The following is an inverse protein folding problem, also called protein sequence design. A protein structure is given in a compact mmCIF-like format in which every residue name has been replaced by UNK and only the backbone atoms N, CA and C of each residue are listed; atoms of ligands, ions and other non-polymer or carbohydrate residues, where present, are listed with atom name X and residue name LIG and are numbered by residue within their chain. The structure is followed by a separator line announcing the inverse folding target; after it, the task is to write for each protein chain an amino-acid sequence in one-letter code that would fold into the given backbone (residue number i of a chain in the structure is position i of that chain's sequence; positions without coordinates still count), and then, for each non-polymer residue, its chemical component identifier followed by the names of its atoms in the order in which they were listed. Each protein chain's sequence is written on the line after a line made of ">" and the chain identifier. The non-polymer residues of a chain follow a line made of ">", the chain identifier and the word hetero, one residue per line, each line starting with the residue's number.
data_IF_921848930535
#
_entry.id   IF_921848930535
#
_cell.length_a   1.000
_cell.length_b   1.000
_cell.length_c   1.000
_cell.angle_alpha   90.00
_cell.angle_beta   90.00
_cell.angle_gamma   90.00
#
_symmetry.space_group_name_H-M   'P 1'
#
loop_
_entity.id
_entity.type
_entity.pdbx_description
1 polymer ?
#
# COMPACT_ATOMS: atom_id res chain seq x y z
N UNK A 1 19.71 17.42 -7.73
CA UNK A 1 19.47 17.23 -9.11
C UNK A 1 18.68 15.47 -9.03
N UNK A 2 19.59 15.11 -7.68
CA UNK A 2 18.94 13.31 -7.59
C UNK A 2 17.81 12.81 -7.80
N UNK A 3 16.78 13.77 -7.18
CA UNK A 3 14.99 13.44 -6.57
C UNK A 3 14.37 13.49 -7.60
N UNK A 4 14.64 13.89 -8.66
CA UNK A 4 13.73 14.12 -9.93
C UNK A 4 13.79 12.15 -10.55
N UNK A 5 14.67 11.29 -10.42
CA UNK A 5 14.45 10.34 -10.91
C UNK A 5 13.63 9.12 -10.75
N UNK A 6 12.51 9.24 -9.83
CA UNK A 6 11.88 8.65 -8.83
C UNK A 6 10.55 8.43 -9.91
N UNK A 7 10.74 9.35 -10.39
CA UNK A 7 9.20 10.42 -11.20
C UNK A 7 8.90 9.59 -12.69
N UNK A 8 10.28 9.67 -13.07
CA UNK A 8 10.19 9.73 -14.86
C UNK A 8 10.41 7.95 -15.27
N UNK A 9 9.41 7.37 -15.18
CA UNK A 9 9.03 6.31 -16.15
C UNK A 9 7.82 5.94 -17.34
N UNK A 10 7.62 6.69 -18.21
CA UNK A 10 7.01 7.12 -19.08
C UNK A 10 5.75 5.37 -19.65
N UNK A 11 5.29 5.34 -19.56
CA UNK A 11 4.10 4.70 -19.67
C UNK A 11 4.50 3.60 -21.29
N UNK A 12 4.45 2.81 -21.13
CA UNK A 12 3.72 1.81 -22.60
C UNK A 12 2.48 1.54 -22.29
N UNK A 13 1.77 2.26 -22.95
CA UNK A 13 0.52 2.44 -23.73
C UNK A 13 0.06 0.89 -23.95
N UNK A 14 -0.63 -0.01 -23.76
CA UNK A 14 -1.06 -1.15 -24.37
C UNK A 14 -2.65 -1.03 -24.19
N UNK A 15 -3.02 -0.33 -25.59
CA UNK A 15 -4.81 -0.13 -25.81
C UNK A 15 -5.27 -1.48 -25.94
N UNK A 16 -6.19 -2.04 -25.53
CA UNK A 16 -6.77 -3.27 -25.76
C UNK A 16 -8.25 -2.90 -26.26
N UNK A 17 -8.29 -3.49 -27.82
CA UNK A 17 -9.65 -2.88 -28.20
C UNK A 17 -10.43 -4.21 -27.67
N UNK A 18 -11.83 -3.77 -27.00
CA UNK A 18 -13.15 -4.86 -26.90
C UNK A 18 -14.02 -4.89 -27.49
N UNK A 19 -14.28 -5.28 -28.48
CA UNK A 19 -15.10 -5.87 -29.51
C UNK A 19 -16.15 -6.23 -29.11
N UNK A 20 -17.58 -5.69 -28.89
CA UNK A 20 -18.80 -5.86 -28.38
C UNK A 20 -19.16 -6.95 -29.24
N UNK A 21 -19.98 -8.55 -28.65
CA UNK A 21 -20.82 -8.83 -28.73
C UNK A 21 -22.40 -8.83 -28.43
N UNK A 22 -23.29 -8.52 -28.31
CA UNK A 22 -24.81 -8.85 -27.51
C UNK A 22 -25.42 -10.44 -28.47
N UNK A 23 -26.00 -11.05 -27.19
CA UNK A 23 -26.65 -11.52 -27.73
C UNK A 23 -27.77 -11.84 -26.76
N UNK A 24 -29.40 -11.77 -26.45
CA UNK A 24 -30.63 -11.44 -25.51
C UNK A 24 -31.22 -13.45 -25.35
N UNK A 25 -31.72 -13.64 -24.36
CA UNK A 25 -33.03 -13.94 -24.50
C UNK A 25 -32.99 -14.77 -23.16
N UNK A 26 -33.75 -14.58 -22.21
CA UNK A 26 -34.80 -15.07 -21.60
C UNK A 26 -35.31 -16.49 -20.82
N UNK A 27 -35.46 -16.64 -19.78
CA UNK A 27 -36.55 -17.03 -19.13
C UNK A 27 -36.97 -17.27 -17.60
N UNK A 28 -38.03 -16.91 -17.23
CA UNK A 28 -38.43 -16.46 -16.25
C UNK A 28 -38.47 -18.29 -15.03
N UNK A 29 -38.43 -18.55 -13.51
CA UNK A 29 -39.49 -19.05 -12.78
C UNK A 29 -39.13 -18.96 -11.58
N UNK A 30 -39.91 -18.21 -10.70
CA UNK A 30 -40.53 -17.91 -9.16
C UNK A 30 -39.23 -19.53 -8.84
N UNK A 31 -39.35 -18.95 -6.92
CA UNK A 31 -39.72 -19.77 -5.91
C UNK A 31 -38.82 -18.87 -5.10
N UNK A 32 -40.31 -18.91 -4.07
CA UNK A 32 -39.24 -17.97 -2.20
C UNK A 32 -39.15 -19.21 -1.96
N UNK A 33 -37.87 -19.37 -1.12
CA UNK A 33 -37.62 -19.67 -0.31
C UNK A 33 -36.81 -18.87 1.20
N UNK A 34 -37.75 -18.56 1.98
CA UNK A 34 -37.40 -17.75 3.22
C UNK A 34 -36.21 -18.58 4.17
N UNK A 35 -35.10 -18.34 4.85
CA UNK A 35 -34.66 -18.85 5.44
C UNK A 35 -33.74 -17.76 6.28
N UNK A 36 -33.66 -17.46 7.48
CA UNK A 36 -33.22 -17.09 8.48
C UNK A 36 -32.35 -16.28 8.69
N UNK A 37 -32.36 -15.04 8.82
CA UNK A 37 -30.95 -14.55 9.36
C UNK A 37 -30.22 -14.77 10.48
N UNK A 38 -28.89 -15.04 10.01
CA UNK A 38 -27.84 -15.47 11.07
C UNK A 38 -26.78 -14.48 11.02
N UNK A 39 -27.21 -13.90 12.55
CA UNK A 39 -26.20 -12.83 12.62
C UNK A 39 -24.61 -13.30 12.72
N UNK A 40 -24.04 -13.27 11.70
CA UNK A 40 -22.95 -13.26 11.71
C UNK A 40 -22.14 -11.92 11.84
N UNK A 41 -21.25 -12.05 13.21
CA UNK A 41 -20.84 -11.13 13.48
C UNK A 41 -19.64 -11.14 12.73
N UNK A 42 -19.19 -10.29 12.44
CA UNK A 42 -18.22 -10.12 11.23
C UNK A 42 -16.42 -9.96 12.25
N UNK A 43 -16.45 -11.07 12.41
CA UNK A 43 -15.16 -11.78 12.84
C UNK A 43 -14.08 -11.55 11.75
N UNK A 44 -13.51 -10.02 11.39
CA UNK A 44 -12.20 -10.01 10.79
C UNK A 44 -11.21 -10.98 11.36
N UNK A 45 -10.77 -12.22 10.49
CA UNK A 45 -10.42 -12.97 10.49
C UNK A 45 -8.84 -12.54 10.71
N UNK A 46 -8.61 -12.49 12.19
CA UNK A 46 -7.03 -11.53 12.74
C UNK A 46 -5.84 -12.75 11.18
N UNK A 47 -5.21 -11.50 10.48
CA UNK A 47 -4.48 -12.26 9.25
C UNK A 47 -3.23 -12.76 10.11
N UNK A 48 -2.51 -14.17 10.18
CA UNK A 48 -1.25 -14.58 10.97
C UNK A 48 -0.47 -14.39 9.77
N UNK A 49 0.15 -13.15 10.09
CA UNK A 49 1.54 -13.31 9.58
C UNK A 49 2.59 -14.29 10.06
N UNK A 50 3.47 -15.03 8.66
CA UNK A 50 4.14 -15.84 8.67
C UNK A 50 5.52 -15.67 8.57
N UNK A 51 6.63 -16.72 9.32
CA UNK A 51 8.11 -15.97 9.33
C UNK A 51 8.05 -15.73 7.88
N UNK A 52 7.75 -17.12 7.12
CA UNK A 52 8.26 -16.78 5.50
C UNK A 52 7.76 -15.59 5.02
N UNK A 53 6.77 -15.06 5.33
CA UNK A 53 5.95 -13.92 4.55
C UNK A 53 6.99 -12.57 4.97
N UNK A 54 7.85 -12.64 6.61
CA UNK A 54 8.23 -11.79 6.69
C UNK A 54 9.72 -11.23 6.30
N UNK A 55 10.55 -12.82 5.83
CA UNK A 55 12.16 -13.17 5.44
C UNK A 55 11.38 -12.36 3.78
N UNK A 56 10.34 -12.84 3.15
CA UNK A 56 10.05 -12.11 1.86
C UNK A 56 9.61 -10.99 1.47
N UNK A 57 9.00 -10.25 2.58
CA UNK A 57 8.64 -8.79 3.39
C UNK A 57 10.22 -8.25 2.92
N UNK A 58 10.97 -8.29 3.94
CA UNK A 58 12.17 -8.01 4.21
C UNK A 58 13.08 -7.79 3.11
N UNK A 59 13.43 -9.27 2.04
CA UNK A 59 14.04 -8.84 0.84
C UNK A 59 13.29 -8.20 -0.20
N UNK A 60 12.27 -7.98 0.05
CA UNK A 60 11.24 -7.08 -1.27
C UNK A 60 11.78 -5.40 -1.07
N UNK A 61 11.64 -5.01 0.77
CA UNK A 61 12.09 -3.65 1.01
C UNK A 61 13.69 -3.54 0.95
N UNK A 62 14.28 -4.46 0.95
CA UNK A 62 15.79 -4.12 0.78
C UNK A 62 15.94 -4.08 -0.60
N UNK A 63 14.79 -4.25 -1.45
CA UNK A 63 15.42 -4.11 -2.97
C UNK A 63 14.46 -2.56 -3.59
N UNK A 64 13.56 -2.48 -2.85
CA UNK A 64 13.12 -0.91 -2.52
C UNK A 64 14.00 -0.04 -1.97
N UNK A 65 14.78 -0.08 -1.04
CA UNK A 65 15.82 0.95 -0.34
C UNK A 65 16.83 0.69 -1.11
N UNK A 66 17.27 -0.22 -2.22
CA UNK A 66 18.37 -0.25 -3.19
C UNK A 66 18.10 0.51 -4.72
N UNK A 67 16.72 0.76 -4.46
CA UNK A 67 16.06 1.51 -5.81
C UNK A 67 15.84 3.07 -5.78
N UNK A 68 15.71 3.26 -4.42
CA UNK A 68 15.07 4.32 -3.87
C UNK A 68 16.73 5.49 -3.90
N UNK A 69 17.79 5.15 -4.55
CA UNK A 69 18.56 5.61 -4.46
C UNK A 69 19.03 7.02 -3.30
N UNK A 70 18.91 6.22 -1.82
CA UNK A 70 19.03 6.44 -0.51
C UNK A 70 18.32 7.48 -0.27
N UNK A 71 17.43 7.64 -0.44
CA UNK A 71 15.84 8.53 -0.28
C UNK A 71 14.80 7.20 1.02
N UNK A 72 15.24 5.73 0.62
CA UNK A 72 14.59 4.84 1.80
C UNK A 72 15.44 4.76 2.26
N UNK A 73 15.57 4.47 4.16
CA UNK A 73 16.93 3.86 4.39
C UNK A 73 16.11 2.64 5.49
N UNK A 74 14.86 2.43 5.82
CA UNK A 74 14.41 1.15 6.42
C UNK A 74 13.09 1.02 6.47
N UNK A 75 12.51 0.22 6.65
CA UNK A 75 10.96 -0.29 6.88
C UNK A 75 10.71 -0.92 8.40
N UNK A 76 10.26 -0.43 9.43
CA UNK A 76 10.46 -1.88 10.37
C UNK A 76 8.83 -1.54 10.85
N UNK A 77 8.10 -2.83 11.32
CA UNK A 77 6.77 -2.72 12.04
C UNK A 77 6.62 -1.94 13.18
N UNK A 78 5.45 -1.60 13.58
CA UNK A 78 5.05 -0.86 14.62
C UNK A 78 4.92 -1.73 15.68
N UNK A 79 5.93 -1.77 16.85
CA UNK A 79 5.21 -2.54 18.05
C UNK A 79 5.35 -4.23 17.66
N UNK A 80 6.30 -4.17 16.77
CA UNK A 80 6.34 -5.70 16.24
C UNK A 80 4.86 -6.11 15.48
N UNK A 81 3.84 -4.89 15.18
CA UNK A 81 2.93 -5.57 14.56
C UNK A 81 2.71 -4.89 12.72
N UNK A 82 2.37 -6.06 12.12
CA UNK A 82 2.61 -5.26 11.09
C UNK A 82 1.63 -4.40 9.68
N UNK A 83 0.65 -4.34 10.90
CA UNK A 83 -0.67 -3.17 10.11
C UNK A 83 -0.56 -1.85 10.15
N UNK A 84 0.69 -1.49 11.01
CA UNK A 84 1.37 -0.66 10.88
C UNK A 84 3.02 -0.35 10.59
N UNK A 85 3.25 0.59 9.39
CA UNK A 85 4.84 -0.13 8.89
C UNK A 85 5.58 2.14 9.26
N UNK A 86 6.74 1.46 9.48
CA UNK A 86 7.61 3.11 9.62
C UNK A 86 8.35 2.87 9.06
N UNK A 87 8.19 3.88 8.09
CA UNK A 87 9.49 3.68 6.78
C UNK A 87 10.54 5.03 7.00
N UNK A 88 11.67 5.13 7.01
CA UNK A 88 12.57 6.18 7.88
C UNK A 88 13.39 6.47 5.75
N UNK A 89 12.97 7.61 6.00
CA UNK A 89 13.84 8.12 4.32
C UNK A 89 14.87 9.33 5.18
N UNK A 90 15.63 9.86 3.72
CA UNK A 90 16.99 10.60 4.23
C UNK A 90 16.04 12.11 4.95
N UNK A 91 17.23 12.31 5.37
CA UNK A 91 17.06 13.50 6.01
C UNK A 91 16.78 14.90 5.36
N UNK A 92 17.58 15.18 4.23
CA UNK A 92 17.93 15.75 2.98
C UNK A 92 16.45 15.91 2.43
N UNK A 93 15.39 15.38 2.35
CA UNK A 93 13.83 15.09 2.35
C UNK A 93 13.51 16.23 3.03
N UNK A 94 13.54 16.48 3.98
CA UNK A 94 13.38 17.42 5.04
C UNK A 94 13.35 18.97 4.50
N UNK A 95 14.35 19.01 3.77
CA UNK A 95 14.21 20.53 3.15
C UNK A 95 14.02 20.76 1.85
N UNK A 96 12.95 19.50 1.28
CA UNK A 96 12.59 19.92 -0.16
C UNK A 96 11.30 20.82 -0.07
N UNK A 97 10.92 20.66 -1.00
CA UNK A 97 9.61 21.71 -1.41
C UNK A 97 8.49 20.52 -1.38
N UNK A 98 7.33 20.89 -0.92
CA UNK A 98 6.23 19.83 -0.64
C UNK A 98 6.03 19.20 -1.39
N UNK A 99 6.03 19.58 -2.72
CA UNK A 99 5.46 18.81 -3.73
C UNK A 99 6.74 17.82 -4.10
N UNK A 100 7.84 17.48 -3.93
CA UNK A 100 8.95 16.76 -3.82
C UNK A 100 8.76 15.81 -2.59
N UNK A 101 8.50 16.32 -1.77
CA UNK A 101 7.91 15.42 -0.37
C UNK A 101 6.67 14.85 -1.09
N UNK A 102 5.75 14.88 -0.83
CA UNK A 102 4.07 14.60 -1.58
C UNK A 102 4.25 13.33 -2.25
N UNK A 103 5.20 14.00 -3.82
CA UNK A 103 5.70 12.73 -4.53
C UNK A 103 6.35 11.32 -3.82
N UNK A 104 7.53 12.09 -3.30
CA UNK A 104 8.07 10.70 -2.73
C UNK A 104 7.44 10.00 -1.93
N UNK A 105 6.45 10.75 -0.59
CA UNK A 105 5.48 10.04 0.23
C UNK A 105 4.24 9.17 -0.45
N UNK A 106 3.64 9.36 -1.49
CA UNK A 106 2.79 8.33 -2.59
C UNK A 106 3.69 7.06 -3.03
N UNK A 107 4.41 7.69 -3.71
CA UNK A 107 5.42 6.52 -4.16
C UNK A 107 5.87 5.32 -3.34
N UNK A 108 6.38 5.92 -1.98
CA UNK A 108 6.97 5.14 -1.08
C UNK A 108 5.55 4.28 -0.57
N UNK A 109 4.84 5.17 0.22
CA UNK A 109 3.91 4.55 0.62
C UNK A 109 3.11 3.68 0.05
N UNK A 110 2.70 3.66 -1.29
CA UNK A 110 2.67 2.83 -2.09
C UNK A 110 3.28 1.78 -2.22
N UNK A 111 4.63 1.98 -2.80
CA UNK A 111 5.34 0.37 -2.63
C UNK A 111 5.43 -0.22 -1.19
N UNK A 112 5.73 0.37 -0.35
CA UNK A 112 5.68 -0.37 0.67
C UNK A 112 4.67 -1.08 1.18
N UNK A 113 3.53 -0.67 1.09
CA UNK A 113 1.83 -1.78 1.45
C UNK A 113 1.70 -2.51 -0.29
N UNK A 114 1.83 -2.29 -1.04
CA UNK A 114 2.17 -2.95 -1.99
C UNK A 114 2.74 -4.75 -2.02
N UNK A 115 4.18 -4.53 -1.34
CA UNK A 115 5.02 -5.47 -0.85
C UNK A 115 4.20 -6.16 0.23
N UNK A 116 3.79 -5.46 1.15
CA UNK A 116 3.56 -6.33 2.70
C UNK A 116 2.08 -6.65 1.98
N UNK A 117 1.11 -6.58 1.39
CA UNK A 117 0.25 -6.88 0.89
C UNK A 117 0.48 -8.39 -0.05
N UNK A 118 1.37 -8.13 -0.78
CA UNK A 118 1.64 -9.48 -1.72
C UNK A 118 2.93 -10.69 -1.28
N UNK A 119 3.55 -10.11 0.24
CA UNK A 119 4.35 -11.03 1.26
C UNK A 119 3.99 -11.33 2.66
N UNK A 120 3.05 -10.50 3.51
CA UNK A 120 2.50 -10.40 4.79
C UNK A 120 1.52 -11.10 4.42
N UNK A 121 0.24 -10.80 3.94
CA UNK A 121 -1.06 -10.97 4.01
C UNK A 121 -1.88 -11.55 2.66
N UNK A 122 -0.89 -12.33 1.75
CA UNK A 122 -1.05 -13.23 1.04
C UNK A 122 -2.12 -12.50 -0.24
N UNK A 123 -1.98 -11.12 -0.78
CA UNK A 123 -2.86 -10.13 -1.36
C UNK A 123 -4.08 -9.94 -1.14
N UNK A 124 -4.64 -9.85 0.00
CA UNK A 124 -5.33 -9.35 0.52
C UNK A 124 -5.58 -8.33 1.35
N UNK A 125 -6.30 -7.49 0.59
CA UNK A 125 -6.38 -5.59 0.21
C UNK A 125 -7.17 -5.16 1.47
N UNK A 126 -8.02 -6.16 2.30
CA UNK A 126 -8.46 -5.84 3.31
C UNK A 126 -7.23 -5.76 4.44
N UNK A 127 -6.27 -6.13 4.22
CA UNK A 127 -5.53 -6.19 5.47
C UNK A 127 -4.08 -5.08 5.05
N UNK A 128 -4.34 -4.28 4.42
CA UNK A 128 -3.41 -2.89 3.90
C UNK A 128 -3.08 -2.72 5.20
N UNK A 129 -1.62 -2.58 5.08
CA UNK A 129 -1.03 -1.88 6.25
C UNK A 129 -1.41 0.02 6.16
N UNK A 130 -1.19 0.31 7.62
CA UNK A 130 -0.72 1.85 7.52
C UNK A 130 0.48 2.23 7.34
N UNK A 131 0.85 3.02 7.10
CA UNK A 131 2.43 3.64 6.53
C UNK A 131 2.46 5.23 6.89
N UNK A 132 3.27 5.07 7.79
CA UNK A 132 4.16 6.39 8.16
C UNK A 132 5.76 6.62 7.69
N UNK A 133 6.17 7.56 7.77
CA UNK A 133 7.39 8.06 7.25
C UNK A 133 7.83 8.67 7.87
N UNK A 134 8.87 8.39 8.29
CA UNK A 134 9.89 9.69 9.11
C UNK A 134 11.00 9.82 8.75
N UNK A 135 11.41 11.38 9.20
CA UNK A 135 13.13 11.68 8.80
C UNK A 135 14.16 10.94 9.67
N UNK A 136 15.27 10.63 9.47
CA UNK A 136 16.43 9.91 10.41
C UNK A 136 16.30 10.80 11.94
N UNK A 137 15.73 11.99 11.89
CA UNK A 137 15.42 12.73 13.25
C UNK A 137 14.03 12.21 14.12
N UNK A 138 13.35 11.23 13.37
CA UNK A 138 12.28 10.39 13.91
C UNK A 138 11.25 11.44 14.46
N UNK A 139 11.40 12.70 13.22
CA UNK A 139 9.94 13.20 13.13
C UNK A 139 9.33 12.67 12.02
N UNK A 140 7.87 12.69 11.88
CA UNK A 140 7.06 12.38 10.93
C UNK A 140 7.16 13.58 9.84
N UNK A 141 7.38 13.18 8.59
CA UNK A 141 6.95 13.35 7.51
C UNK A 141 5.37 13.40 6.48
N UNK A 142 5.06 12.34 6.63
CA UNK A 142 4.08 11.56 6.41
C UNK A 142 3.27 10.57 6.66
N UNK A 143 1.74 10.27 6.33
CA UNK A 143 1.19 9.12 6.60
C UNK A 143 -0.22 8.98 6.29
N UNK A 144 -0.10 7.31 5.97
CA UNK A 144 -1.46 7.40 5.55
C UNK A 144 -2.63 7.13 7.17
N UNK A 145 -3.80 6.80 6.67
CA UNK A 145 -4.73 7.02 7.81
C UNK A 145 -5.81 5.90 7.71
N UNK A 146 -6.41 5.28 8.71
CA UNK A 146 -6.67 4.30 9.08
C UNK A 146 -8.16 4.47 8.04
N UNK A 147 -8.83 5.58 7.67
CA UNK A 147 -10.03 6.20 6.68
C UNK A 147 -9.17 5.63 5.54
N UNK A 148 -8.64 6.31 5.45
CA UNK A 148 -8.10 6.36 3.75
C UNK A 148 -6.69 6.06 4.04
N UNK A 149 -5.77 4.26 3.89
CA UNK A 149 -4.81 3.87 3.46
C UNK A 149 -4.22 4.07 2.08
N UNK A 150 -4.53 4.24 1.86
CA UNK A 150 -3.87 4.83 0.16
C UNK A 150 -3.36 5.92 -0.47
N UNK A 151 -3.82 7.14 0.46
CA UNK A 151 -3.13 8.34 0.34
C UNK A 151 -2.66 8.34 1.47
N UNK A 152 -1.30 9.20 1.16
CA UNK A 152 0.08 9.97 2.05
C UNK A 152 -0.16 11.11 2.36
N UNK A 153 -0.42 11.17 3.71
CA UNK A 153 -0.32 13.31 3.83
C UNK A 153 0.36 13.52 4.58
N UNK A 154 1.00 14.45 4.44
CA UNK A 154 1.99 15.70 4.86
C UNK A 154 1.49 16.10 5.78
N UNK A 155 2.66 15.51 6.95
CA UNK A 155 2.45 16.63 8.41
C UNK A 155 2.82 17.83 8.43
N UNK A 156 1.63 18.87 8.98
CA UNK A 156 2.13 20.05 9.04
C UNK A 156 1.09 21.11 8.07
N UNK A 157 -0.22 20.19 7.95
CA UNK A 157 -1.17 20.92 7.50
C UNK A 157 -2.15 20.73 7.84
#
# INVERSE_FOLDING_TARGET
>A
QLYNYIVENPEENVTIDNQKKDTKEDAETDEVEETEETDQADASAAYTVTQEGIESFNESINRLISESNGILIKVVPFENEYDMLIAYVTQDLKYQDETIKQKNADYLGNEIQQRALGTLFGGDSNHRPMVELRYEDETKMAGSSAFDKTNMKLTGK
#
